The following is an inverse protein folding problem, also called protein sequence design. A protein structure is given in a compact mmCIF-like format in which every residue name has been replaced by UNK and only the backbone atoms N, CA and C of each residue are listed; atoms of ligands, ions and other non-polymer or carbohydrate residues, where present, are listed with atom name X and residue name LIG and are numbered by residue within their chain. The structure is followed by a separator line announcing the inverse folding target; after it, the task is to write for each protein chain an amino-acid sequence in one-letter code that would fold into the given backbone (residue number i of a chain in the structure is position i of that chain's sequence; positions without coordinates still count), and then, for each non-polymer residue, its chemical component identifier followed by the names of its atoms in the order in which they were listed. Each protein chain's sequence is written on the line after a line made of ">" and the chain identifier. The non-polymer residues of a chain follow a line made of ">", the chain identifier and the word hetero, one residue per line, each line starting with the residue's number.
data_IF_332276391992
#
_entry.id   IF_332276391992
#
_cell.length_a   1.000
_cell.length_b   1.000
_cell.length_c   1.000
_cell.angle_alpha   90.00
_cell.angle_beta   90.00
_cell.angle_gamma   90.00
#
_symmetry.space_group_name_H-M   'P 1'
#
loop_
_entity.id
_entity.type
_entity.pdbx_description
1 polymer ?
#
# COMPACT_ATOMS: atom_id res chain seq x y z
N UNK A 1 55.91 23.93 28.48
CA UNK A 1 54.80 23.27 28.93
C UNK A 1 53.59 23.59 27.49
N UNK A 2 53.73 22.37 27.40
CA UNK A 2 53.46 22.22 25.57
C UNK A 2 52.24 22.62 25.04
N UNK A 3 51.95 23.41 24.22
CA UNK A 3 50.91 23.37 23.15
C UNK A 3 49.82 22.37 23.32
N UNK A 4 50.26 21.12 23.02
CA UNK A 4 49.67 20.02 23.32
C UNK A 4 48.51 20.12 24.30
N UNK A 5 48.95 20.45 25.85
CA UNK A 5 47.63 20.69 26.98
C UNK A 5 46.13 22.03 26.45
N UNK A 6 46.84 22.67 25.60
CA UNK A 6 45.66 24.05 25.62
C UNK A 6 45.08 23.59 24.18
N UNK A 7 45.32 22.55 23.38
CA UNK A 7 44.67 21.89 22.79
C UNK A 7 43.12 20.77 23.13
N UNK A 8 44.07 20.24 24.55
CA UNK A 8 43.14 18.96 24.74
C UNK A 8 41.99 19.96 25.75
N UNK A 9 42.22 21.23 26.37
CA UNK A 9 41.29 21.78 27.12
C UNK A 9 39.62 22.61 26.36
N UNK A 10 40.17 22.69 24.33
CA UNK A 10 39.58 23.39 23.97
C UNK A 10 38.36 22.25 23.64
N UNK A 11 39.13 21.09 23.41
CA UNK A 11 38.51 19.85 23.15
C UNK A 11 37.32 19.40 23.94
N UNK A 12 37.46 19.57 25.34
CA UNK A 12 36.38 19.20 26.45
C UNK A 12 35.30 20.24 26.48
N UNK A 13 35.01 21.69 25.76
CA UNK A 13 33.94 22.61 25.62
C UNK A 13 33.02 22.09 25.16
N UNK A 14 33.12 21.69 23.84
CA UNK A 14 32.36 21.18 22.44
C UNK A 14 31.60 20.16 22.84
N UNK A 15 32.13 19.21 23.88
CA UNK A 15 30.80 18.03 24.18
C UNK A 15 30.12 18.07 25.29
N UNK A 16 30.11 19.05 25.97
CA UNK A 16 28.94 19.83 26.63
C UNK A 16 28.08 20.48 26.11
N UNK A 17 27.43 20.71 25.00
CA UNK A 17 26.74 21.51 24.47
C UNK A 17 25.06 19.82 24.39
N UNK A 18 25.27 19.53 25.47
CA UNK A 18 23.46 19.16 25.51
C UNK A 18 22.92 19.56 25.10
N UNK A 19 21.61 18.91 24.37
CA UNK A 19 20.58 19.49 23.76
C UNK A 19 19.90 20.04 24.28
N UNK A 20 19.81 21.36 24.14
CA UNK A 20 19.38 22.31 25.72
C UNK A 20 17.95 22.35 24.54
N UNK A 21 16.50 21.64 25.02
CA UNK A 21 15.39 22.16 24.41
C UNK A 21 15.06 23.43 24.87
N UNK A 22 15.27 24.21 23.69
CA UNK A 22 14.98 26.18 24.09
C UNK A 22 13.39 25.66 24.95
N UNK A 23 13.43 26.21 25.60
CA UNK A 23 12.10 27.11 26.79
C UNK A 23 11.54 27.89 25.25
N UNK A 24 9.81 27.49 25.38
CA UNK A 24 8.80 27.87 24.48
C UNK A 24 8.99 29.56 25.08
N UNK A 25 9.37 30.58 24.27
CA UNK A 25 9.23 31.95 24.14
C UNK A 25 8.25 32.57 24.98
N UNK A 26 8.49 33.54 25.72
CA UNK A 26 6.94 34.49 25.98
C UNK A 26 5.91 34.51 24.97
N UNK A 27 6.54 34.64 23.59
CA UNK A 27 5.59 35.24 22.67
C UNK A 27 4.70 33.61 22.14
N UNK A 28 5.56 32.51 22.26
CA UNK A 28 4.38 31.02 21.96
C UNK A 28 3.96 30.99 22.90
N UNK A 29 4.21 30.93 24.20
CA UNK A 29 3.34 30.63 25.35
C UNK A 29 1.94 31.82 25.28
N UNK A 30 1.97 32.84 25.02
CA UNK A 30 1.15 33.85 24.65
C UNK A 30 -0.04 33.37 23.61
N UNK A 31 0.65 32.86 22.47
CA UNK A 31 -0.11 32.33 21.42
C UNK A 31 -0.62 30.72 21.82
N UNK A 32 -0.04 30.10 22.50
CA UNK A 32 -0.45 28.74 22.84
C UNK A 32 -1.81 28.64 23.51
N UNK A 33 -1.67 29.97 24.62
CA UNK A 33 -3.10 30.01 25.64
C UNK A 33 -4.01 30.51 24.44
N UNK A 34 -3.70 31.09 23.97
CA UNK A 34 -5.15 31.70 23.09
C UNK A 34 -5.06 30.47 22.25
N UNK A 35 -4.51 29.84 21.68
CA UNK A 35 -5.70 28.66 21.07
C UNK A 35 -6.19 27.36 21.89
N UNK A 36 -5.29 27.38 23.24
CA UNK A 36 -5.55 26.59 23.95
C UNK A 36 -7.11 26.95 24.50
N UNK A 37 -7.80 28.64 24.84
CA UNK A 37 -9.01 28.98 25.10
C UNK A 37 -9.83 28.78 23.95
N UNK A 38 -9.72 29.01 22.47
CA UNK A 38 -10.50 28.37 21.55
C UNK A 38 -10.86 27.18 21.81
N UNK A 39 -9.73 26.14 21.69
CA UNK A 39 -9.87 24.87 21.87
C UNK A 39 -10.73 24.81 22.85
N UNK A 40 -10.98 25.34 23.99
CA UNK A 40 -11.65 24.86 25.28
C UNK A 40 -13.43 25.19 25.05
N UNK A 41 -13.67 26.71 24.34
CA UNK A 41 -14.42 27.21 23.29
C UNK A 41 -15.07 26.59 22.43
N UNK A 42 -14.41 25.65 21.32
CA UNK A 42 -15.29 24.46 20.45
C UNK A 42 -15.27 23.12 21.41
N UNK A 43 -14.63 22.84 21.91
CA UNK A 43 -15.27 21.64 23.36
C UNK A 43 -16.48 21.72 24.16
N UNK A 44 -16.52 22.95 24.27
CA UNK A 44 -17.95 23.62 24.87
C UNK A 44 -18.84 23.37 24.26
N UNK A 45 -18.55 23.49 23.06
CA UNK A 45 -19.70 23.36 21.63
C UNK A 45 -19.83 22.26 20.93
N UNK A 46 -19.20 20.82 21.43
CA UNK A 46 -19.02 19.66 20.89
C UNK A 46 -18.54 19.38 19.43
N UNK A 47 -17.76 20.41 19.12
CA UNK A 47 -16.81 20.94 18.09
C UNK A 47 -15.29 20.06 18.11
N UNK A 48 -15.72 18.60 18.55
CA UNK A 48 -14.18 18.17 19.44
C UNK A 48 -12.86 18.23 18.12
N UNK A 49 -13.04 18.04 17.00
CA UNK A 49 -12.06 18.06 15.60
C UNK A 49 -11.60 19.35 15.83
N UNK A 50 -12.39 20.64 16.09
CA UNK A 50 -11.73 21.84 15.38
C UNK A 50 -11.14 21.87 17.28
N UNK A 51 -11.37 21.86 18.13
CA UNK A 51 -10.89 21.43 19.75
C UNK A 51 -9.41 21.04 19.40
N UNK A 52 -9.58 19.56 19.11
CA UNK A 52 -8.53 18.78 18.70
C UNK A 52 -7.14 20.10 18.11
N UNK A 53 -7.74 20.62 16.47
CA UNK A 53 -6.70 21.63 16.10
C UNK A 53 -6.16 22.60 16.99
N UNK A 54 -6.68 23.37 17.22
CA UNK A 54 -6.79 24.30 18.23
C UNK A 54 -5.43 23.28 19.77
N UNK A 55 -6.16 22.61 20.46
CA UNK A 55 -5.17 21.81 21.08
C UNK A 55 -3.89 21.44 21.20
N UNK A 56 -3.85 20.75 19.45
CA UNK A 56 -2.42 20.19 18.75
C UNK A 56 -1.96 21.68 18.48
N UNK A 57 -1.61 22.50 18.21
CA UNK A 57 -0.98 23.55 18.41
C UNK A 57 -0.86 24.73 19.08
N UNK A 58 -1.65 24.40 20.13
CA UNK A 58 -1.25 25.42 21.21
C UNK A 58 -0.04 24.31 22.26
N UNK A 59 0.14 22.35 22.02
CA UNK A 59 0.90 22.08 23.06
C UNK A 59 1.92 21.97 22.04
N UNK A 60 1.92 21.76 20.47
CA UNK A 60 3.37 22.30 19.64
C UNK A 60 4.23 23.64 20.11
N UNK A 61 3.60 24.53 20.43
CA UNK A 61 3.60 25.90 20.93
C UNK A 61 4.33 25.78 22.40
N UNK A 62 3.67 25.10 22.85
CA UNK A 62 3.49 25.14 24.95
C UNK A 62 4.07 23.31 25.36
N UNK A 63 5.05 22.82 24.95
CA UNK A 63 4.71 21.47 25.29
C UNK A 63 4.68 20.73 26.25
N UNK A 64 5.61 21.63 27.27
CA UNK A 64 5.21 21.50 28.73
C UNK A 64 4.31 21.91 29.63
N UNK A 65 3.32 22.38 29.37
CA UNK A 65 2.11 22.77 29.74
C UNK A 65 1.39 21.16 30.14
N UNK A 66 1.00 20.82 31.33
CA UNK A 66 0.36 19.96 31.57
C UNK A 66 -1.11 19.69 31.00
N UNK A 67 -1.69 21.28 31.49
CA UNK A 67 -2.89 21.49 31.42
C UNK A 67 -3.55 21.47 29.53
N UNK A 68 -2.83 21.66 28.60
CA UNK A 68 -3.09 21.52 27.33
C UNK A 68 -2.71 20.35 27.21
N UNK A 69 -1.88 19.49 27.59
CA UNK A 69 -1.57 17.97 27.11
C UNK A 69 -3.28 17.23 27.63
N UNK A 70 -3.35 17.62 28.63
CA UNK A 70 -4.82 16.85 29.24
C UNK A 70 -5.93 17.22 28.91
N UNK A 71 -6.11 18.26 28.09
CA UNK A 71 -7.29 18.55 26.94
C UNK A 71 -7.20 18.45 25.86
N UNK A 72 -5.64 18.22 25.14
CA UNK A 72 -5.58 17.07 24.26
C UNK A 72 -5.87 15.78 23.81
N UNK A 73 -5.81 15.41 24.93
CA UNK A 73 -5.62 13.58 25.41
C UNK A 73 -7.57 13.64 25.34
N UNK A 74 -7.96 14.82 26.15
CA UNK A 74 -9.33 14.49 25.95
C UNK A 74 -10.52 14.89 24.69
N UNK A 75 -9.61 15.43 23.83
CA UNK A 75 -10.30 16.01 22.27
C UNK A 75 -9.70 14.63 21.42
N UNK A 76 -8.74 13.62 21.34
CA UNK A 76 -8.24 12.81 21.23
C UNK A 76 -9.25 11.78 21.49
N UNK A 77 -8.93 11.12 22.51
CA UNK A 77 -10.49 10.85 23.10
C UNK A 77 -11.71 10.95 22.23
N UNK A 78 -12.66 12.02 22.35
CA UNK A 78 -13.16 12.54 21.84
C UNK A 78 -13.51 12.41 19.80
N UNK A 79 -12.59 12.39 19.53
CA UNK A 79 -12.34 12.54 18.28
C UNK A 79 -12.05 10.57 17.56
N UNK A 80 -11.46 9.85 18.57
CA UNK A 80 -11.27 8.35 17.85
C UNK A 80 -10.01 8.23 17.99
N UNK A 81 -9.10 8.31 18.99
CA UNK A 81 -7.43 8.33 18.85
C UNK A 81 -7.54 8.25 20.49
N UNK A 82 -8.51 7.24 20.67
CA UNK A 82 -8.37 6.37 22.33
C UNK A 82 -7.03 6.02 22.88
N UNK A 83 -5.59 6.09 22.04
CA UNK A 83 -4.59 5.14 22.24
C UNK A 83 -3.88 6.33 22.44
N UNK A 84 -3.70 7.64 21.58
CA UNK A 84 -3.53 8.57 21.40
C UNK A 84 -3.81 8.67 22.97
N UNK A 85 -4.93 9.51 23.28
CA UNK A 85 -5.19 10.30 24.45
C UNK A 85 -5.09 9.08 25.77
N UNK A 86 -4.72 8.04 25.70
CA UNK A 86 -5.02 7.64 27.05
C UNK A 86 -2.72 7.27 27.54
N UNK A 87 -2.66 7.45 26.62
CA UNK A 87 -0.80 7.31 26.68
C UNK A 87 -0.65 9.15 27.10
N UNK A 88 -1.24 10.03 26.29
CA UNK A 88 -1.49 11.66 27.15
C UNK A 88 -1.90 11.97 28.03
N UNK A 89 -2.57 11.17 28.89
CA UNK A 89 -3.65 10.95 30.30
C UNK A 89 -2.49 10.34 31.10
N UNK A 90 -1.47 9.25 30.73
CA UNK A 90 -0.51 8.55 31.35
C UNK A 90 0.92 10.17 31.70
N UNK A 91 1.12 10.28 30.34
CA UNK A 91 1.91 11.42 30.71
C UNK A 91 1.66 12.75 31.28
N UNK A 92 0.95 12.80 31.42
CA UNK A 92 0.31 14.43 32.63
C UNK A 92 0.20 13.67 34.04
N UNK A 93 -0.36 12.44 34.64
CA UNK A 93 -0.06 12.14 36.01
C UNK A 93 0.98 11.83 35.99
N UNK A 94 1.82 11.35 35.16
CA UNK A 94 3.71 11.04 35.16
C UNK A 94 4.70 12.53 35.80
N UNK A 95 3.91 13.23 35.08
CA UNK A 95 4.84 14.48 35.26
C UNK A 95 4.63 15.55 36.89
N UNK A 96 3.84 14.80 37.40
CA UNK A 96 3.09 14.98 38.78
C UNK A 96 3.21 16.77 39.36
N UNK A 97 2.98 17.48 37.73
CA UNK A 97 3.00 19.02 38.33
C UNK A 97 1.53 19.73 38.30
N UNK A 98 0.53 18.42 38.46
CA UNK A 98 -1.03 18.65 38.49
C UNK A 98 -1.84 18.63 39.84
N UNK A 99 -2.05 19.37 40.32
CA UNK A 99 -2.78 19.80 41.52
C UNK A 99 -3.61 18.32 42.12
N UNK A 100 -4.19 17.83 43.19
CA UNK A 100 -4.58 16.27 43.30
C UNK A 100 -5.67 16.66 43.08
N UNK A 101 -6.79 17.52 42.53
CA UNK A 101 -7.88 18.06 41.74
C UNK A 101 -7.87 17.40 40.75
N UNK A 102 -6.92 18.11 39.75
CA UNK A 102 -6.80 18.03 38.42
C UNK A 102 -6.09 16.76 38.26
N UNK A 103 -5.50 15.72 38.88
CA UNK A 103 -4.92 14.49 38.84
C UNK A 103 -5.87 13.60 38.95
N UNK A 104 -7.21 13.78 39.69
CA UNK A 104 -8.26 12.76 39.92
C UNK A 104 -9.14 12.96 38.61
N UNK A 105 -9.55 13.64 38.12
CA UNK A 105 -10.28 14.74 36.71
C UNK A 105 -9.33 13.64 35.36
N UNK A 106 -8.07 14.08 35.30
CA UNK A 106 -7.46 13.47 34.35
C UNK A 106 -7.31 11.65 34.58
N UNK A 107 -7.12 11.09 36.14
CA UNK A 107 -7.39 9.75 36.18
C UNK A 107 -8.53 8.97 36.03
N UNK A 108 -9.50 10.15 36.28
CA UNK A 108 -11.08 9.61 36.03
C UNK A 108 -11.26 9.71 34.67
N UNK A 109 -11.05 10.37 33.34
CA UNK A 109 -11.10 10.45 32.05
C UNK A 109 -10.19 9.15 31.74
N UNK A 110 -9.19 9.35 32.06
CA UNK A 110 -8.25 8.06 31.64
C UNK A 110 -8.77 6.58 31.74
N UNK A 111 -9.03 6.29 33.12
CA UNK A 111 -9.64 5.39 33.56
C UNK A 111 -11.34 4.73 32.84
N UNK A 112 -11.80 6.31 32.21
CA UNK A 112 -13.17 5.82 31.35
C UNK A 112 -12.75 5.57 30.13
N UNK A 113 -11.64 5.95 29.43
CA UNK A 113 -11.17 5.54 28.01
C UNK A 113 -10.67 4.48 27.94
N UNK A 114 -9.80 4.08 29.18
CA UNK A 114 -9.08 2.67 29.18
C UNK A 114 -10.10 1.52 28.56
N UNK A 115 -10.96 1.37 29.24
CA UNK A 115 -11.96 0.06 28.44
C UNK A 115 -12.30 0.07 26.65
N UNK A 116 -12.42 1.40 26.22
CA UNK A 116 -12.60 1.58 25.29
C UNK A 116 -11.51 1.06 23.95
N UNK A 117 -10.24 0.74 24.40
CA UNK A 117 -8.83 0.53 23.90
C UNK A 117 -9.43 -1.45 22.88
N UNK A 118 -9.44 -1.14 21.45
CA UNK A 118 -9.45 -1.99 21.20
C UNK A 118 -8.26 -3.12 21.27
N UNK A 119 -7.80 -4.19 21.91
CA UNK A 119 -6.58 -5.21 21.20
C UNK A 119 -6.79 -6.35 20.43
N UNK A 120 -5.37 -6.24 19.57
CA UNK A 120 -5.05 -7.04 18.66
C UNK A 120 -3.77 -7.71 18.99
N UNK A 121 -3.79 -9.03 19.25
CA UNK A 121 -2.93 -9.76 18.86
C UNK A 121 -2.35 -10.40 17.73
N UNK A 122 -1.23 -10.03 17.15
CA UNK A 122 -0.35 -10.39 15.53
C UNK A 122 0.46 -11.55 15.93
N UNK A 123 0.18 -12.85 15.53
CA UNK A 123 0.65 -13.63 15.32
C UNK A 123 1.32 -14.69 13.91
N UNK A 124 2.30 -14.10 13.34
CA UNK A 124 3.00 -14.62 12.26
C UNK A 124 3.61 -15.74 12.09
N UNK A 125 3.13 -17.09 11.36
CA UNK A 125 3.55 -18.11 11.24
C UNK A 125 5.02 -18.47 10.80
N UNK A 126 5.80 -19.36 11.33
CA UNK A 126 6.98 -19.38 11.24
C UNK A 126 7.91 -18.10 11.56
N UNK A 127 7.70 -17.17 11.75
CA UNK A 127 8.12 -15.88 11.90
C UNK A 127 9.74 -16.03 12.03
N UNK A 128 10.21 -15.00 11.30
CA UNK A 128 11.67 -14.73 11.44
C UNK A 128 12.21 -13.21 12.05
N UNK A 129 13.39 -12.55 12.31
CA UNK A 129 13.88 -12.22 12.20
C UNK A 129 14.00 -10.93 11.09
N UNK A 130 13.49 -11.03 9.86
CA UNK A 130 13.42 -10.45 8.95
C UNK A 130 11.94 -9.82 8.24
N UNK A 131 10.85 -10.11 9.29
CA UNK A 131 9.55 -9.87 8.98
C UNK A 131 9.27 -8.84 9.76
N UNK A 132 8.66 -7.48 9.01
CA UNK A 132 7.98 -6.39 9.31
C UNK A 132 6.68 -6.26 9.07
N UNK A 133 6.19 -5.83 9.89
CA UNK A 133 4.77 -5.92 10.26
C UNK A 133 4.17 -4.42 10.97
N UNK A 134 2.91 -4.24 10.34
CA UNK A 134 2.84 -3.49 10.31
C UNK A 134 1.02 -3.10 10.86
N UNK A 135 0.71 -2.25 11.56
CA UNK A 135 -0.90 -1.63 12.30
C UNK A 135 -0.85 -0.36 12.05
N UNK A 136 -1.97 -0.11 10.55
CA UNK A 136 -2.31 1.15 10.34
C UNK A 136 -0.90 2.17 9.72
N UNK A 137 0.23 1.66 9.27
CA UNK A 137 1.33 1.90 8.97
C UNK A 137 2.78 2.13 9.73
N UNK A 138 1.66 2.02 10.88
CA UNK A 138 2.64 1.65 12.10
C UNK A 138 3.75 0.48 12.24
N UNK A 139 4.93 0.84 12.58
CA UNK A 139 6.29 -0.65 11.98
C UNK A 139 5.74 -0.64 13.68
N UNK A 140 5.52 -2.45 14.35
CA UNK A 140 5.41 -3.40 15.31
C UNK A 140 6.71 -3.35 15.59
N UNK A 141 7.66 -3.72 16.89
CA UNK A 141 9.05 -3.79 17.59
C UNK A 141 8.55 -5.29 17.05
N UNK A 142 9.57 -6.82 16.63
CA UNK A 142 9.61 -7.82 16.51
C UNK A 142 8.98 -8.23 18.01
N UNK A 143 9.29 -7.67 19.45
CA UNK A 143 8.75 -8.77 20.10
C UNK A 143 7.32 -8.04 20.72
N UNK A 144 7.04 -7.28 20.41
CA UNK A 144 4.98 -7.05 20.39
C UNK A 144 4.74 -8.35 19.79
N UNK A 145 5.44 -8.66 18.54
CA UNK A 145 4.13 -10.16 18.46
C UNK A 145 3.86 -11.51 19.04
N UNK A 146 2.66 -11.78 18.81
CA UNK A 146 2.00 -12.51 20.44
C UNK A 146 1.80 -12.04 21.39
N UNK A 147 1.76 -10.56 21.66
CA UNK A 147 1.23 -10.08 22.83
C UNK A 147 0.18 -9.15 22.16
N UNK A 148 -0.35 -9.03 23.34
CA UNK A 148 -2.16 -8.33 23.26
C UNK A 148 -1.76 -6.48 23.04
N UNK A 149 -1.98 -5.87 21.54
CA UNK A 149 -1.05 -4.31 21.19
C UNK A 149 -2.92 -3.24 21.46
N UNK A 150 -2.78 -2.80 21.85
CA UNK A 150 -3.70 -1.28 22.09
C UNK A 150 -3.80 -1.13 20.49
N UNK A 151 -4.82 -1.20 20.60
CA UNK A 151 -5.64 0.16 19.08
C UNK A 151 -6.32 0.40 18.80
N UNK A 152 -6.84 1.28 18.14
CA UNK A 152 -8.10 2.24 18.20
C UNK A 152 -8.81 1.85 17.59
N UNK A 153 -10.08 1.54 18.18
CA UNK A 153 -11.88 1.16 17.31
C UNK A 153 -11.91 1.63 16.17
N UNK A 154 -12.33 0.61 15.22
CA UNK A 154 -13.19 1.11 13.73
C UNK A 154 -11.89 -0.15 13.09
N UNK A 155 -12.05 -0.16 11.74
CA UNK A 155 -11.41 -0.55 10.65
C UNK A 155 -9.27 -0.72 10.61
N UNK A 156 -9.20 -1.51 10.82
CA UNK A 156 -7.52 -1.48 11.26
C UNK A 156 -7.09 -1.98 10.09
N UNK A 157 -5.91 -1.84 9.50
CA UNK A 157 -5.07 -2.29 8.31
C UNK A 157 -3.45 -2.86 9.36
N UNK A 158 -3.74 -3.88 8.41
CA UNK A 158 -2.39 -5.13 9.46
C UNK A 158 -1.52 -5.20 7.95
N UNK A 159 0.06 -5.26 7.54
CA UNK A 159 0.49 -5.67 6.86
C UNK A 159 1.46 -6.30 7.28
N UNK A 160 2.09 -7.15 7.10
CA UNK A 160 3.06 -8.41 6.95
C UNK A 160 3.90 -8.43 5.97
N UNK A 161 5.40 -8.59 6.01
CA UNK A 161 6.48 -8.15 4.80
C UNK A 161 7.48 -9.10 5.25
N UNK A 162 7.98 -10.55 4.08
CA UNK A 162 9.37 -11.13 4.06
C UNK A 162 9.54 -11.00 3.22
N UNK A 163 11.39 -10.76 3.19
CA UNK A 163 11.72 -10.57 1.55
C UNK A 163 11.62 -12.03 1.35
N UNK A 164 11.88 -11.71 -0.20
CA UNK A 164 11.38 -12.95 -1.25
C UNK A 164 9.88 -13.53 -0.69
N UNK A 165 8.97 -12.94 -0.25
CA UNK A 165 7.40 -13.61 -0.07
C UNK A 165 6.58 -12.43 -0.40
N UNK A 166 5.59 -12.84 -0.80
CA UNK A 166 4.09 -11.71 -1.23
C UNK A 166 3.70 -11.20 0.14
N UNK A 167 3.37 -9.65 0.47
CA UNK A 167 3.18 -9.10 1.32
C UNK A 167 1.75 -9.70 1.51
N UNK A 168 1.47 -9.67 2.90
CA UNK A 168 0.10 -10.23 2.99
C UNK A 168 -0.66 -8.72 3.66
N UNK A 169 -1.88 -8.26 3.56
CA UNK A 169 -2.48 -7.07 3.75
C UNK A 169 -3.62 -8.25 4.41
N UNK A 170 -4.06 -7.66 5.55
CA UNK A 170 -5.43 -7.73 6.20
C UNK A 170 -6.02 -6.54 6.93
N UNK A 171 -7.42 -6.86 6.87
CA UNK A 171 -8.36 -5.71 7.48
C UNK A 171 -8.85 -6.22 8.64
N UNK A 172 -8.87 -5.63 9.68
CA UNK A 172 -9.86 -6.24 10.88
C UNK A 172 -10.90 -4.95 11.51
N UNK A 173 -11.88 -5.16 11.54
CA UNK A 173 -12.67 -4.04 12.19
C UNK A 173 -13.23 -4.66 13.75
N UNK A 174 -12.67 -3.75 14.35
CA UNK A 174 -12.87 -3.87 16.32
C UNK A 174 -14.19 -2.68 17.05
N UNK A 175 -14.67 -3.36 17.60
CA UNK A 175 -15.76 -2.51 18.48
C UNK A 175 -15.01 -2.04 19.70
N UNK A 176 -15.26 -1.07 20.70
CA UNK A 176 -14.46 -0.74 21.31
C UNK A 176 -14.75 -1.84 22.37
N UNK A 177 -13.11 -1.89 23.68
CA UNK A 177 -13.01 -3.12 24.15
C UNK A 177 -12.71 -4.14 23.44
N UNK A 178 -12.80 -4.72 22.31
CA UNK A 178 -12.69 -5.97 21.16
C UNK A 178 -11.61 -6.04 21.75
N UNK A 179 -11.00 -7.62 21.59
CA UNK A 179 -10.27 -8.18 21.62
C UNK A 179 -9.84 -9.19 20.37
N UNK A 180 -8.94 -9.24 19.43
CA UNK A 180 -9.09 -9.75 17.94
C UNK A 180 -7.40 -10.38 18.03
N UNK A 181 -7.60 -12.14 17.50
CA UNK A 181 -6.30 -13.01 17.39
C UNK A 181 -6.19 -12.95 15.36
N UNK A 182 -5.32 -12.03 15.38
CA UNK A 182 -4.97 -12.26 13.84
C UNK A 182 -3.73 -13.21 13.66
N UNK A 183 -3.87 -14.49 12.71
CA UNK A 183 -3.17 -15.59 12.52
C UNK A 183 -2.35 -14.54 10.99
N UNK A 184 -1.25 -14.74 10.88
CA UNK A 184 -0.73 -14.32 9.17
C UNK A 184 0.17 -15.55 8.74
N UNK A 185 -0.31 -16.25 7.86
CA UNK A 185 0.68 -16.77 6.87
C UNK A 185 0.93 -16.14 5.39
N UNK A 186 2.32 -16.32 5.63
CA UNK A 186 3.07 -15.47 4.09
C UNK A 186 3.82 -16.36 2.77
N UNK A 187 3.32 -15.96 2.13
CA UNK A 187 3.13 -16.69 0.50
C UNK A 187 4.56 -16.31 0.16
N UNK A 188 5.23 -17.53 -0.42
CA UNK A 188 6.84 -17.54 -0.87
C UNK A 188 6.60 -16.69 -1.75
N UNK A 189 7.13 -15.73 -2.89
CA UNK A 189 6.56 -15.29 -4.02
C UNK A 189 6.98 -16.34 -5.16
N UNK A 190 6.18 -16.28 -6.10
CA UNK A 190 6.52 -17.04 -7.44
C UNK A 190 7.85 -16.30 -8.14
N UNK A 191 8.73 -17.75 -8.23
CA UNK A 191 9.56 -17.23 -9.29
C UNK A 191 9.34 -16.83 -10.52
N UNK A 192 10.20 -15.74 -10.92
CA UNK A 192 9.62 -14.79 -12.24
C UNK A 192 9.93 -15.91 -13.14
N UNK A 193 8.67 -16.16 -13.63
CA UNK A 193 8.55 -16.85 -15.35
C UNK A 193 9.81 -16.28 -15.97
N UNK A 194 10.61 -17.50 -16.14
CA UNK A 194 11.69 -17.37 -17.26
C UNK A 194 10.78 -16.75 -18.55
N UNK A 195 11.30 -15.65 -19.16
CA UNK A 195 10.46 -15.16 -20.27
C UNK A 195 10.48 -16.71 -21.38
N UNK A 196 8.92 -17.01 -21.58
CA UNK A 196 8.75 -17.95 -22.65
C UNK A 196 9.20 -17.37 -23.71
N UNK A 197 10.80 -18.12 -24.19
CA UNK A 197 10.90 -17.67 -25.26
C UNK A 197 9.69 -17.99 -26.20
N UNK A 198 8.63 -16.89 -26.88
CA UNK A 198 8.06 -17.52 -27.95
C UNK A 198 9.28 -17.43 -29.13
N UNK A 199 9.02 -18.57 -29.01
CA UNK A 199 9.59 -19.21 -30.68
C UNK A 199 9.12 -18.36 -31.53
N UNK A 200 9.12 -17.29 -32.43
CA UNK A 200 8.13 -16.37 -33.47
C UNK A 200 7.68 -17.75 -34.05
N UNK A 201 6.52 -17.94 -33.84
CA UNK A 201 5.69 -18.38 -34.79
C UNK A 201 5.34 -18.10 -36.06
N UNK A 202 6.47 -18.98 -36.97
CA UNK A 202 7.25 -18.59 -37.94
C UNK A 202 5.64 -17.98 -38.91
N UNK A 203 5.81 -16.96 -39.48
CA UNK A 203 4.51 -16.57 -40.11
C UNK A 203 4.40 -17.84 -40.97
N UNK A 204 2.86 -18.38 -40.79
CA UNK A 204 2.02 -19.51 -41.61
C UNK A 204 2.88 -19.26 -42.96
N UNK A 205 3.10 -19.68 -43.61
CA UNK A 205 3.71 -19.15 -45.36
C UNK A 205 1.92 -19.39 -45.78
N UNK A 206 1.81 -18.29 -46.26
CA UNK A 206 0.24 -18.42 -46.88
C UNK A 206 0.41 -19.33 -48.18
N UNK A 207 -0.39 -20.39 -48.70
CA UNK A 207 -0.16 -21.57 -49.61
C UNK A 207 -0.03 -20.55 -50.94
N UNK A 208 1.07 -21.13 -51.62
CA UNK A 208 0.96 -20.65 -52.93
C UNK A 208 -0.25 -20.35 -53.63
N UNK A 209 -1.31 -21.20 -54.16
CA UNK A 209 -2.72 -20.88 -54.16
C UNK A 209 -3.23 -19.83 -53.40
N UNK A 210 -3.11 -18.85 -52.90
CA UNK A 210 -4.13 -18.02 -52.36
C UNK A 210 -3.28 -16.49 -52.77
N UNK A 211 -2.22 -16.90 -53.63
CA UNK A 211 -1.79 -14.98 -54.48
C UNK A 211 -2.88 -15.33 -55.73
N UNK A 212 -3.10 -14.03 -56.17
CA UNK A 212 -3.97 -13.93 -57.48
C UNK A 212 -3.01 -13.92 -58.45
N UNK A 213 -1.87 -13.83 -58.44
CA UNK A 213 -0.80 -13.66 -59.37
C UNK A 213 -0.49 -15.18 -59.60
N UNK A 214 -0.52 -16.44 -58.85
CA UNK A 214 -0.97 -17.77 -59.14
C UNK A 214 -1.47 -17.99 -60.23
N UNK A 215 -2.84 -17.25 -60.34
CA UNK A 215 -3.75 -18.14 -61.23
C UNK A 215 -3.66 -17.18 -62.32
N UNK A 216 -2.79 -15.87 -62.39
CA UNK A 216 -2.58 -15.18 -63.57
C UNK A 216 -1.38 -16.10 -64.68
N UNK A 217 -0.16 -16.59 -64.02
CA UNK A 217 0.65 -17.12 -64.22
C UNK A 217 0.00 -18.46 -64.85
N UNK A 218 -1.14 -19.53 -63.97
CA UNK A 218 -1.45 -20.20 -64.47
C UNK A 218 -2.37 -20.07 -65.93
N UNK A 219 -3.03 -19.08 -65.73
CA UNK A 219 -3.95 -18.98 -67.36
C UNK A 219 -3.42 -18.49 -68.06
N UNK A 220 -2.11 -17.92 -68.31
CA UNK A 220 -1.19 -17.46 -69.82
C UNK A 220 -0.76 -18.91 -70.00
N UNK A 221 -0.37 -20.09 -69.06
CA UNK A 221 -0.08 -21.24 -70.07
C UNK A 221 -0.82 -21.83 -70.36
N UNK A 222 -2.51 -22.00 -70.13
CA UNK A 222 -3.48 -22.46 -70.96
C UNK A 222 -3.35 -21.96 -72.27
N UNK A 223 -3.80 -20.53 -72.30
CA UNK A 223 -4.50 -19.78 -73.42
C UNK A 223 -2.69 -19.75 -74.54
N UNK A 224 -1.57 -19.80 -74.21
CA UNK A 224 -0.58 -20.16 -74.88
C UNK A 224 -0.60 -21.68 -75.88
N UNK A 225 -1.36 -22.52 -75.18
CA UNK A 225 -1.07 -24.04 -75.42
C UNK A 225 -2.23 -24.28 -77.24
N UNK A 226 -3.17 -23.67 -76.47
CA UNK A 226 -4.68 -23.07 -77.30
C UNK A 226 -4.56 -22.35 -78.86
N UNK A 227 -3.87 -21.37 -78.63
CA UNK A 227 -2.93 -20.43 -80.12
C UNK A 227 -1.85 -21.20 -80.63
N UNK A 228 -0.88 -21.94 -79.92
CA UNK A 228 -0.13 -22.87 -80.81
C UNK A 228 -0.42 -24.14 -81.89
N UNK A 229 -1.75 -24.65 -80.81
CA UNK A 229 -2.72 -25.99 -81.46
C UNK A 229 -3.22 -25.90 -82.69
N UNK A 230 -4.05 -24.46 -82.54
CA UNK A 230 -4.73 -24.27 -83.32
C UNK A 230 -4.00 -24.30 -85.19
N UNK A 231 -2.66 -23.82 -85.15
CA UNK A 231 -2.16 -23.58 -86.36
C UNK A 231 -1.51 -25.15 -86.87
N UNK A 232 -1.20 -25.88 -86.31
CA UNK A 232 -0.79 -27.09 -86.86
C UNK A 232 -1.78 -27.78 -87.65
N UNK A 233 -3.14 -27.99 -87.76
CA UNK A 233 -4.11 -29.10 -87.58
C UNK A 233 -5.14 -28.39 -89.23
N UNK A 234 -4.62 -27.36 -89.67
CA UNK A 234 -5.70 -26.51 -90.88
C UNK A 234 -5.01 -27.32 -91.98
N UNK A 235 -3.46 -27.69 -92.12
CA UNK A 235 -2.84 -27.69 -93.13
C UNK A 235 -2.33 -29.20 -93.90
N UNK A 236 -2.27 -30.37 -92.80
CA UNK A 236 -2.74 -31.65 -93.25
C UNK A 236 -4.17 -32.51 -93.33
N UNK A 237 -4.74 -32.19 -94.82
CA UNK A 237 -5.91 -33.21 -95.27
C UNK A 237 -5.50 -34.53 -95.83
N UNK A 238 -6.58 -35.47 -96.05
CA UNK A 238 -6.67 -36.70 -96.30
C UNK A 238 -6.24 -37.55 -95.15
N UNK A 239 -7.11 -38.70 -94.79
CA UNK A 239 -8.67 -39.17 -95.92
C UNK A 239 -9.66 -40.07 -94.38
N UNK A 240 -10.81 -39.90 -95.40
CA UNK A 240 -12.04 -40.87 -94.51
C UNK A 240 -11.82 -42.26 -93.56
N UNK A 241 -12.52 -42.66 -93.06
CA UNK A 241 -13.66 -43.01 -93.09
C UNK A 241 -14.54 -43.68 -91.51
N UNK A 242 -15.90 -43.38 -91.54
CA UNK A 242 -16.48 -45.03 -90.70
C UNK A 242 -17.09 -44.49 -89.56
N UNK A 243 -18.57 -44.25 -89.14
CA UNK A 243 -19.66 -45.09 -88.56
C UNK A 243 -19.52 -45.16 -86.87
N UNK A 244 -19.83 -44.90 -86.18
CA UNK A 244 -21.45 -44.89 -86.25
C UNK A 244 -21.81 -44.99 -84.57
N UNK A 245 -23.43 -44.74 -84.94
CA UNK A 245 -23.86 -44.97 -83.35
C UNK A 245 -23.55 -45.04 -81.97
N UNK A 246 -24.52 -43.77 -81.25
CA UNK A 246 -25.23 -44.35 -79.99
C UNK A 246 -26.38 -42.88 -79.85
N UNK A 247 -27.86 -43.30 -79.15
CA UNK A 247 -28.10 -43.80 -77.77
C UNK A 247 -29.14 -44.89 -78.02
N UNK A 248 -29.09 -45.65 -77.15
CA UNK A 248 -30.25 -46.57 -76.60
C UNK A 248 -30.30 -45.86 -75.12
N UNK A 249 -32.16 -45.23 -75.16
CA UNK A 249 -32.94 -45.99 -73.67
C UNK A 249 -32.59 -45.22 -72.07
N UNK A 250 -33.52 -44.34 -72.37
CA UNK A 250 -34.05 -43.89 -70.75
C UNK A 250 -34.93 -44.45 -69.83
N UNK A 251 -35.46 -44.98 -68.97
CA UNK A 251 -36.44 -45.30 -68.18
C UNK A 251 -36.30 -45.45 -66.27
N UNK A 252 -37.40 -45.54 -65.56
CA UNK A 252 -38.53 -44.55 -65.86
C UNK A 252 -38.53 -43.21 -65.27
#
# INVERSE_FOLDING_TARGET
>A
MSLARILLACALVVALMGTAHAEPSAADVRVANTLYRTGVAEAAKERWAEALDAFSRAHALYPSSTIILANLAGAEVKTGDIVAGVEHYRQCLKRGDLTKEEAALVEGAMKKAEPRLAHVRIDVAAATAADRVEVDGAVLAPAALGVDYPVNPGKRSITATRPGWEPAHLTVTLAEGASENVSIVLQPKPAPDKPVVTTPERPRERPITSSPWFWVIAGVVVAGATTATLCVTVFCRADDPYRGSVPGIVLP
#
